data_IF_084880400053
#
_entry.id   IF_084880400053
#
_cell.length_a   1.000
_cell.length_b   1.000
_cell.length_c   1.000
_cell.angle_alpha   90.00
_cell.angle_beta   90.00
_cell.angle_gamma   90.00
#
_symmetry.space_group_name_H-M   'P 1'
#
loop_
_entity.id
_entity.type
_entity.pdbx_description
1 polymer ?
#
# COMPACT_ATOMS: atom_id res chain seq x y z
N UNK A 1 -8.96 8.77 95.65
CA UNK A 1 -9.08 8.08 94.02
C UNK A 1 -9.82 9.01 92.82
N UNK A 2 -10.46 10.02 93.49
CA UNK A 2 -10.93 10.66 91.31
C UNK A 2 -10.22 11.62 91.28
N UNK A 3 -8.96 12.30 92.31
CA UNK A 3 -8.09 13.06 91.07
C UNK A 3 -6.96 11.96 90.07
N UNK A 4 -7.18 11.53 90.54
CA UNK A 4 -6.30 10.24 89.61
C UNK A 4 -6.80 9.68 88.33
N UNK A 5 -8.40 10.15 88.10
CA UNK A 5 -9.38 9.59 86.94
C UNK A 5 -9.64 10.59 86.27
N UNK A 6 -9.54 11.87 86.33
CA UNK A 6 -9.83 13.46 86.32
C UNK A 6 -8.33 13.30 85.44
N UNK A 7 -6.98 13.08 86.18
CA UNK A 7 -5.60 13.58 85.40
C UNK A 7 -5.94 12.36 83.86
N UNK A 8 -6.15 10.99 84.44
CA UNK A 8 -6.12 10.00 83.11
C UNK A 8 -6.81 10.72 82.31
N UNK A 9 -8.36 11.02 82.68
CA UNK A 9 -9.16 11.34 81.94
C UNK A 9 -8.85 12.51 80.84
N UNK A 10 -8.13 13.75 81.61
CA UNK A 10 -7.75 14.74 80.59
C UNK A 10 -6.23 14.39 79.76
N UNK A 11 -5.62 13.07 79.83
CA UNK A 11 -4.60 12.45 79.24
C UNK A 11 -5.20 11.97 78.09
N UNK A 12 -6.11 11.24 78.52
CA UNK A 12 -6.63 10.20 77.21
C UNK A 12 -7.33 11.84 76.20
N UNK A 13 -8.17 12.42 76.50
CA UNK A 13 -8.75 13.78 75.37
C UNK A 13 -7.39 14.37 74.84
N UNK A 14 -6.74 14.87 75.80
CA UNK A 14 -5.32 15.39 74.61
C UNK A 14 -4.83 14.40 73.99
N UNK A 15 -4.39 13.07 74.33
CA UNK A 15 -3.88 11.98 73.11
C UNK A 15 -4.95 11.88 72.33
N UNK A 16 -6.15 11.97 72.32
CA UNK A 16 -7.17 12.03 71.13
C UNK A 16 -6.86 13.30 70.22
N UNK A 17 -6.89 14.43 70.89
CA UNK A 17 -6.85 15.64 70.26
C UNK A 17 -5.63 15.63 69.36
N UNK A 18 -4.59 15.61 69.67
CA UNK A 18 -3.35 15.13 69.03
C UNK A 18 -3.24 14.36 68.21
N UNK A 19 -4.22 13.32 68.15
CA UNK A 19 -4.34 12.10 67.07
C UNK A 19 -4.81 12.56 66.18
N UNK A 20 -5.97 13.58 66.13
CA UNK A 20 -6.92 13.69 65.64
C UNK A 20 -6.01 15.11 64.44
N UNK A 21 -5.67 15.81 64.64
CA UNK A 21 -4.62 16.65 64.27
C UNK A 21 -3.91 16.20 63.73
N UNK A 22 -2.79 14.98 64.00
CA UNK A 22 -1.92 14.63 63.13
C UNK A 22 -2.38 13.90 61.76
N UNK A 23 -3.82 13.07 62.11
CA UNK A 23 -4.13 12.64 61.08
C UNK A 23 -5.14 13.76 59.91
N UNK A 24 -5.21 14.64 60.85
CA UNK A 24 -5.38 15.97 59.42
C UNK A 24 -4.41 16.83 58.98
N UNK A 25 -3.47 16.62 59.25
CA UNK A 25 -2.01 17.10 58.88
C UNK A 25 -1.18 16.43 57.22
N UNK A 26 -1.94 15.10 57.57
CA UNK A 26 -1.20 14.15 56.85
C UNK A 26 -1.60 15.04 54.96
N UNK A 27 -0.78 15.02 54.00
CA UNK A 27 -0.64 15.73 52.36
C UNK A 27 -1.38 14.86 51.96
N UNK A 28 -2.90 14.86 51.58
CA UNK A 28 -3.47 14.43 50.80
C UNK A 28 -3.02 14.61 49.02
N UNK A 29 -2.13 12.84 48.81
CA UNK A 29 -1.64 12.69 47.57
C UNK A 29 -2.48 12.85 46.58
N UNK A 30 -2.57 14.04 45.42
CA UNK A 30 -3.56 14.12 44.09
C UNK A 30 -3.16 13.47 43.06
N UNK A 31 -4.05 11.90 43.47
CA UNK A 31 -3.55 11.23 41.81
C UNK A 31 -4.39 12.02 40.68
N UNK A 32 -3.25 12.23 39.49
CA UNK A 32 -3.92 12.69 38.47
C UNK A 32 -4.60 11.44 37.59
N UNK A 33 -5.39 11.42 37.37
CA UNK A 33 -5.79 10.41 36.58
C UNK A 33 -4.82 10.86 35.30
N UNK A 34 -4.36 9.76 34.22
CA UNK A 34 -3.93 9.57 32.92
C UNK A 34 -5.29 10.30 32.17
N UNK A 35 -5.16 11.17 31.40
CA UNK A 35 -6.25 11.82 30.88
C UNK A 35 -6.04 11.15 29.20
N UNK A 36 -6.54 10.24 29.12
CA UNK A 36 -6.40 9.96 27.55
C UNK A 36 -7.76 10.58 26.74
N UNK A 37 -6.93 11.78 25.63
CA UNK A 37 -7.44 12.31 24.74
C UNK A 37 -7.85 11.41 23.45
N UNK A 38 -9.22 11.03 22.85
CA UNK A 38 -9.36 10.40 22.23
C UNK A 38 -9.00 10.81 20.55
N UNK A 39 -8.14 10.79 19.68
CA UNK A 39 -7.77 11.24 18.26
C UNK A 39 -8.81 10.61 17.66
N UNK A 40 -9.93 11.11 17.46
CA UNK A 40 -11.01 10.41 16.27
C UNK A 40 -10.38 10.98 14.60
N UNK A 41 -9.90 9.68 14.26
CA UNK A 41 -9.22 9.67 12.88
C UNK A 41 -10.49 8.94 11.88
N UNK A 42 -10.28 9.72 11.17
CA UNK A 42 -11.37 9.01 9.65
C UNK A 42 -10.41 8.93 8.59
N UNK A 43 -10.40 7.72 7.89
CA UNK A 43 -9.64 6.81 6.96
C UNK A 43 -10.64 7.17 5.69
N UNK A 44 -10.07 7.63 4.52
CA UNK A 44 -10.49 7.39 3.45
C UNK A 44 -9.94 6.64 2.30
N UNK A 45 -10.38 5.67 1.81
CA UNK A 45 -9.74 4.40 0.73
C UNK A 45 -10.76 4.62 -0.14
N UNK A 46 -9.69 5.12 -1.24
CA UNK A 46 -10.08 5.12 -3.08
C UNK A 46 -10.27 3.24 -3.62
N UNK A 47 -10.90 2.90 -3.99
CA UNK A 47 -10.96 1.87 -5.01
C UNK A 47 -10.94 1.91 -6.12
N UNK A 48 -10.29 1.71 -6.98
CA UNK A 48 -9.81 2.00 -8.66
C UNK A 48 -10.82 1.15 -9.33
N UNK A 49 -11.96 1.65 -10.10
CA UNK A 49 -12.76 1.02 -10.48
C UNK A 49 -14.37 0.96 -10.18
N UNK A 50 -14.64 1.34 -8.86
CA UNK A 50 -15.71 1.52 -8.43
C UNK A 50 -16.44 2.85 -9.06
N UNK A 51 -16.12 3.11 -10.43
CA UNK A 51 -17.13 4.11 -11.10
C UNK A 51 -17.45 5.70 -10.26
N UNK A 52 -16.51 6.17 -9.47
CA UNK A 52 -16.09 6.86 -8.99
C UNK A 52 -14.56 7.57 -9.03
N UNK A 53 -14.39 8.96 -9.31
CA UNK A 53 -13.18 9.32 -9.44
C UNK A 53 -12.78 9.69 -8.16
N UNK A 54 -12.14 9.11 -7.52
CA UNK A 54 -11.88 9.74 -5.77
C UNK A 54 -10.15 10.51 -6.04
N UNK A 55 -9.77 11.62 -5.25
CA UNK A 55 -8.46 11.65 -4.72
C UNK A 55 -7.57 10.21 -4.09
N UNK A 56 -6.46 9.16 -4.53
CA UNK A 56 -6.00 10.23 -5.51
C UNK A 56 -5.93 9.72 -7.02
N UNK A 57 -7.07 9.07 -7.63
CA UNK A 57 -7.02 8.80 -8.71
C UNK A 57 -6.86 10.22 -10.05
N UNK A 58 -7.01 9.66 -11.10
CA UNK A 58 -7.18 10.81 -11.88
C UNK A 58 -8.19 10.39 -12.82
N UNK A 59 -8.62 8.97 -13.16
CA UNK A 59 -9.46 8.79 -13.88
C UNK A 59 -10.63 7.11 -13.17
N UNK A 60 -11.41 6.68 -13.67
CA UNK A 60 -12.33 5.55 -13.51
C UNK A 60 -12.30 4.91 -15.24
N UNK A 61 -12.31 2.90 -14.67
CA UNK A 61 -11.81 2.50 -15.84
C UNK A 61 -13.20 1.85 -16.89
N UNK A 62 -14.19 2.09 -15.87
CA UNK A 62 -15.02 2.20 -16.37
C UNK A 62 -16.45 3.45 -16.97
N UNK A 63 -15.36 4.35 -16.69
CA UNK A 63 -15.95 5.76 -16.90
C UNK A 63 -15.18 6.37 -18.63
N UNK A 64 -16.09 7.11 -18.89
CA UNK A 64 -15.31 8.10 -20.41
C UNK A 64 -14.33 8.76 -19.94
N UNK A 65 -13.22 8.99 -20.01
CA UNK A 65 -12.09 9.56 -20.23
C UNK A 65 -12.23 11.15 -20.65
N UNK A 66 -12.14 11.98 -19.80
CA UNK A 66 -12.47 13.38 -19.89
C UNK A 66 -11.57 14.15 -20.71
N UNK A 67 -10.12 13.22 -21.22
CA UNK A 67 -8.84 13.55 -21.50
C UNK A 67 -8.72 13.22 -22.63
N UNK A 68 -7.83 13.83 -23.54
CA UNK A 68 -7.42 13.96 -24.77
C UNK A 68 -5.87 13.82 -24.96
N UNK A 69 -5.52 12.87 -25.60
CA UNK A 69 -4.14 12.70 -25.68
C UNK A 69 -3.59 14.27 -26.16
N UNK A 70 -3.96 15.30 -26.65
CA UNK A 70 -3.61 16.75 -26.86
C UNK A 70 -3.12 17.12 -25.68
N UNK A 71 -4.12 16.83 -24.77
CA UNK A 71 -3.86 17.37 -23.24
C UNK A 71 -2.55 17.68 -22.60
N UNK A 72 -1.95 15.55 -23.11
CA UNK A 72 -0.86 15.42 -22.65
C UNK A 72 0.70 16.25 -23.56
N UNK A 73 0.34 16.65 -25.00
CA UNK A 73 1.27 17.04 -25.74
C UNK A 73 1.40 16.33 -27.10
N UNK A 74 0.35 15.23 -27.20
CA UNK A 74 0.23 14.39 -28.24
C UNK A 74 -0.57 14.65 -29.43
N UNK A 75 -0.22 14.77 -30.85
CA UNK A 75 -1.13 14.67 -31.88
C UNK A 75 -2.68 14.11 -32.25
N UNK A 76 -2.59 12.67 -31.78
CA UNK A 76 -3.93 12.00 -31.73
C UNK A 76 -3.65 10.52 -31.41
N UNK A 77 -5.06 9.87 -31.15
CA UNK A 77 -4.77 8.65 -30.37
C UNK A 77 -6.13 8.50 -29.27
N UNK A 78 -5.99 8.13 -28.43
CA UNK A 78 -6.91 7.75 -27.34
C UNK A 78 -6.03 7.58 -25.74
N UNK A 79 -6.58 8.14 -24.72
CA UNK A 79 -6.43 8.18 -23.71
C UNK A 79 -7.39 7.19 -22.94
N UNK A 80 -6.96 6.21 -21.87
CA UNK A 80 -7.44 5.16 -21.47
C UNK A 80 -6.98 5.32 -20.00
N UNK A 81 -7.89 4.89 -18.61
CA UNK A 81 -7.94 4.75 -17.59
C UNK A 81 -7.04 3.35 -16.88
N UNK A 82 -6.15 2.91 -16.64
CA UNK A 82 -5.28 1.80 -16.31
C UNK A 82 -5.74 1.38 -14.77
N UNK A 83 -5.44 0.11 -14.60
CA UNK A 83 -5.21 -0.35 -13.59
C UNK A 83 -5.57 -0.28 -12.46
N UNK A 84 -4.51 0.99 -12.11
CA UNK A 84 -3.70 2.15 -11.11
C UNK A 84 -4.75 3.18 -11.05
N UNK A 85 -5.98 3.54 -12.19
CA UNK A 85 -6.40 4.81 -12.45
C UNK A 85 -5.66 5.55 -12.24
N UNK A 86 -4.50 5.73 -13.05
CA UNK A 86 -3.99 6.71 -13.53
C UNK A 86 -4.06 6.72 -15.32
N UNK A 87 -3.98 8.15 -16.03
CA UNK A 87 -3.62 8.54 -17.75
C UNK A 87 -3.28 7.68 -18.01
N UNK A 88 -3.32 6.22 -18.83
CA UNK A 88 -2.62 5.70 -19.97
C UNK A 88 -2.55 6.20 -21.25
N UNK A 89 -1.60 7.12 -21.62
CA UNK A 89 -1.16 7.91 -22.93
C UNK A 89 -0.61 6.91 -24.16
N UNK A 90 -0.38 5.75 -23.42
CA UNK A 90 0.10 4.79 -25.09
C UNK A 90 -0.35 4.10 -25.85
N UNK A 91 -1.77 5.11 -26.00
CA UNK A 91 -2.22 4.59 -27.50
C UNK A 91 -2.37 6.28 -28.25
N UNK A 92 -1.70 7.53 -27.39
CA UNK A 92 -1.21 8.60 -28.07
C UNK A 92 -0.12 8.28 -29.15
N UNK A 93 -0.27 9.38 -29.71
CA UNK A 93 0.66 9.64 -31.25
C UNK A 93 1.11 10.94 -31.62
N UNK A 94 2.23 11.24 -31.81
CA UNK A 94 2.44 12.51 -32.10
C UNK A 94 3.06 12.38 -33.72
N UNK A 95 2.07 12.99 -34.62
CA UNK A 95 2.06 13.16 -35.90
C UNK A 95 3.93 13.58 -36.29
N UNK A 96 4.85 13.69 -36.16
CA UNK A 96 5.94 13.71 -36.60
C UNK A 96 5.97 12.55 -37.52
N UNK A 97 5.65 12.85 -38.63
CA UNK A 97 6.10 12.28 -39.73
C UNK A 97 8.17 12.68 -40.04
N UNK A 98 8.80 12.21 -40.16
CA UNK A 98 10.22 12.24 -40.44
C UNK A 98 9.60 12.19 -41.79
N UNK A 99 10.12 12.88 -42.75
CA UNK A 99 9.92 12.28 -44.48
C UNK A 99 10.61 11.15 -44.55
N UNK A 100 10.16 10.02 -44.58
CA UNK A 100 10.69 9.01 -45.07
C UNK A 100 10.28 8.44 -46.67
N UNK A 101 11.22 8.64 -47.03
CA UNK A 101 11.39 8.31 -48.63
C UNK A 101 10.88 6.71 -48.97
N UNK A 102 10.33 6.27 -49.68
CA UNK A 102 9.00 5.01 -50.21
C UNK A 102 10.55 4.17 -50.29
N UNK A 103 10.86 3.15 -49.51
CA UNK A 103 11.94 1.86 -49.97
C UNK A 103 12.67 1.03 -48.62
N UNK A 104 12.54 1.74 -47.40
CA UNK A 104 12.74 0.81 -46.20
C UNK A 104 11.87 0.34 -45.79
N UNK A 105 12.03 -1.15 -45.86
CA UNK A 105 10.95 -1.86 -44.78
C UNK A 105 10.97 -1.74 -43.37
N UNK A 106 10.15 -1.02 -42.97
CA UNK A 106 10.03 -1.10 -41.08
C UNK A 106 9.28 -1.80 -41.40
N UNK A 107 9.70 -3.07 -40.67
CA UNK A 107 9.37 -4.00 -39.47
C UNK A 107 9.62 -2.88 -38.21
N UNK A 108 8.27 -2.70 -37.91
CA UNK A 108 8.13 -1.65 -36.78
C UNK A 108 9.13 -2.58 -35.86
N UNK A 109 10.11 -1.37 -35.27
CA UNK A 109 11.17 -2.13 -34.31
C UNK A 109 9.76 -1.94 -32.93
N UNK A 110 9.11 -3.54 -32.55
CA UNK A 110 8.62 -4.18 -31.18
C UNK A 110 10.34 -3.06 -30.45
N UNK A 111 10.09 -2.38 -30.09
CA UNK A 111 10.69 -2.31 -29.05
C UNK A 111 10.31 -2.71 -27.65
N UNK A 112 10.52 -4.36 -27.79
CA UNK A 112 9.90 -5.26 -26.56
C UNK A 112 9.87 -4.44 -25.08
N UNK A 113 8.47 -4.13 -24.57
CA UNK A 113 8.92 -3.29 -23.75
C UNK A 113 8.90 -4.23 -22.69
N UNK A 114 8.52 -5.15 -22.61
CA UNK A 114 8.71 -6.23 -21.62
C UNK A 114 9.83 -6.68 -21.18
N UNK A 115 10.44 -6.46 -20.31
CA UNK A 115 12.17 -7.17 -19.19
C UNK A 115 12.10 -8.88 -19.68
N UNK A 116 13.36 -8.44 -19.54
CA UNK A 116 13.73 -10.14 -20.19
C UNK A 116 13.33 -11.07 -19.26
N UNK A 117 13.71 -10.87 -17.71
CA UNK A 117 12.64 -11.97 -16.98
C UNK A 117 11.03 -12.05 -17.05
N UNK A 118 10.47 -11.34 -17.37
CA UNK A 118 8.86 -11.41 -18.00
C UNK A 118 8.46 -12.10 -19.55
N UNK A 119 9.79 -12.23 -20.24
CA UNK A 119 9.58 -13.03 -21.19
C UNK A 119 8.95 -14.35 -21.27
N UNK A 120 9.34 -15.51 -20.25
CA UNK A 120 8.92 -16.79 -19.91
C UNK A 120 6.83 -16.41 -19.54
N UNK A 121 6.77 -15.69 -19.59
CA UNK A 121 5.04 -15.37 -19.09
C UNK A 121 4.13 -14.46 -20.29
N UNK A 122 4.94 -14.45 -21.55
CA UNK A 122 4.39 -13.73 -22.32
C UNK A 122 4.22 -15.26 -23.20
N UNK A 123 3.02 -15.69 -23.68
CA UNK A 123 2.78 -16.92 -24.32
C UNK A 123 2.50 -16.68 -25.84
N UNK A 124 2.54 -15.70 -26.08
CA UNK A 124 1.69 -15.51 -27.46
C UNK A 124 2.78 -14.46 -28.37
N UNK A 125 3.98 -13.91 -27.31
CA UNK A 125 4.65 -13.33 -27.96
C UNK A 125 4.60 -11.74 -28.53
N UNK A 126 3.68 -11.68 -27.99
CA UNK A 126 3.38 -9.89 -28.45
C UNK A 126 4.06 -9.08 -27.26
N UNK A 127 5.18 -9.27 -26.67
CA UNK A 127 6.00 -8.28 -25.67
C UNK A 127 4.75 -7.55 -24.86
N UNK A 128 3.14 -7.94 -24.71
CA UNK A 128 2.34 -7.25 -23.78
C UNK A 128 1.91 -8.29 -23.03
N UNK A 129 1.48 -8.11 -21.83
CA UNK A 129 1.01 -9.45 -20.88
C UNK A 129 0.00 -9.00 -20.61
N UNK A 130 -1.52 -10.06 -21.25
CA UNK A 130 -3.00 -9.28 -21.28
C UNK A 130 -3.47 -10.34 -20.70
N UNK A 131 -4.78 -9.93 -20.06
CA UNK A 131 -5.99 -10.55 -19.42
C UNK A 131 -5.72 -12.46 -19.61
N UNK A 132 -5.61 -12.51 -21.06
CA UNK A 132 -6.21 -13.85 -21.32
C UNK A 132 -4.71 -14.41 -20.84
N UNK A 133 -3.74 -14.31 -20.51
CA UNK A 133 -2.31 -14.43 -20.41
C UNK A 133 -2.11 -14.75 -18.58
N UNK A 134 -2.54 -13.23 -18.19
CA UNK A 134 -2.54 -13.04 -16.48
C UNK A 134 -2.87 -14.43 -15.94
N UNK A 135 -3.91 -15.33 -16.40
CA UNK A 135 -4.12 -16.12 -14.97
C UNK A 135 -2.86 -17.62 -15.41
N UNK A 136 -2.47 -17.78 -16.52
CA UNK A 136 -1.24 -18.42 -16.73
C UNK A 136 -0.08 -18.01 -16.19
N UNK A 137 -0.35 -17.01 -15.76
CA UNK A 137 1.27 -15.92 -15.54
C UNK A 137 1.10 -16.66 -13.70
N UNK A 138 0.04 -16.02 -13.66
CA UNK A 138 -0.04 -16.02 -11.78
C UNK A 138 0.11 -18.01 -11.54
N UNK A 139 -0.61 -18.49 -12.32
CA UNK A 139 -0.58 -19.97 -12.02
C UNK A 139 0.94 -20.23 -12.00
N UNK A 140 1.58 -19.98 -12.55
CA UNK A 140 3.29 -20.22 -12.88
C UNK A 140 4.09 -19.82 -11.75
N UNK A 141 4.37 -18.66 -11.62
CA UNK A 141 4.71 -17.66 -10.61
C UNK A 141 4.33 -18.49 -8.81
N UNK A 142 3.03 -18.65 -8.70
CA UNK A 142 2.69 -19.32 -7.51
C UNK A 142 2.82 -20.81 -7.55
N UNK A 143 2.93 -21.17 -8.54
CA UNK A 143 3.73 -22.46 -8.79
C UNK A 143 5.39 -22.59 -7.89
N UNK A 144 6.34 -21.56 -8.67
CA UNK A 144 7.36 -21.37 -8.34
C UNK A 144 7.34 -21.27 -7.16
N UNK A 145 6.93 -19.95 -6.64
CA UNK A 145 6.61 -19.52 -5.03
C UNK A 145 6.04 -21.00 -4.00
N UNK A 146 5.33 -21.59 -4.23
CA UNK A 146 5.06 -23.07 -3.46
C UNK A 146 6.30 -23.89 -3.12
N UNK A 147 7.22 -23.55 -4.55
CA UNK A 147 8.02 -24.50 -4.61
C UNK A 147 9.28 -23.84 -3.47
N UNK A 148 9.26 -22.51 -3.64
CA UNK A 148 10.45 -21.80 -2.73
C UNK A 148 10.00 -22.28 -1.43
N UNK A 149 8.79 -22.17 -1.27
CA UNK A 149 8.51 -22.00 0.43
C UNK A 149 8.55 -23.25 1.22
N UNK A 150 7.96 -24.44 0.16
CA UNK A 150 8.33 -25.84 0.91
C UNK A 150 9.38 -26.89 0.60
N UNK A 151 10.48 -26.39 -0.01
CA UNK A 151 12.08 -27.03 -0.65
C UNK A 151 12.49 -25.40 -0.67
N UNK A 152 13.72 -25.18 0.08
CA UNK A 152 14.55 -24.54 0.19
C UNK A 152 15.44 -24.00 -0.82
N UNK A 153 15.42 -25.06 -2.31
CA UNK A 153 16.25 -25.06 -3.50
C UNK A 153 16.31 -23.63 -4.30
N UNK A 154 17.55 -22.89 -4.22
CA UNK A 154 17.24 -21.74 -4.83
C UNK A 154 17.28 -22.14 -6.25
N UNK A 155 17.57 -23.54 -6.83
CA UNK A 155 17.89 -23.78 -8.01
C UNK A 155 16.58 -24.12 -8.87
N UNK A 156 15.34 -24.25 -8.36
CA UNK A 156 14.45 -24.57 -8.67
C UNK A 156 13.20 -24.16 -9.09
N UNK A 157 12.97 -23.00 -8.76
CA UNK A 157 12.01 -21.80 -8.33
C UNK A 157 12.59 -20.44 -9.19
N UNK A 158 12.91 -20.80 -10.09
CA UNK A 158 13.30 -19.49 -10.99
C UNK A 158 12.46 -18.98 -11.37
N UNK A 159 11.05 -19.14 -11.69
CA UNK A 159 10.10 -18.60 -12.09
C UNK A 159 9.36 -17.59 -11.18
N UNK A 160 9.97 -17.46 -10.03
CA UNK A 160 9.11 -16.78 -8.92
C UNK A 160 10.28 -15.31 -8.52
N UNK A 161 11.33 -15.24 -8.47
CA UNK A 161 12.34 -14.75 -7.94
C UNK A 161 12.54 -13.83 -9.48
N UNK A 162 11.80 -12.41 -9.36
CA UNK A 162 12.13 -11.49 -10.60
C UNK A 162 12.99 -10.42 -10.50
N UNK A 163 13.29 -10.16 -9.01
CA UNK A 163 14.32 -9.09 -9.03
C UNK A 163 15.22 -9.67 -9.07
N UNK A 164 15.81 -11.26 -8.94
CA UNK A 164 17.34 -11.53 -8.45
C UNK A 164 18.10 -11.89 -7.30
N UNK A 165 17.18 -11.59 -6.47
CA UNK A 165 17.55 -11.70 -4.74
C UNK A 165 17.30 -13.26 -3.82
N UNK A 166 17.28 -13.93 -5.34
CA UNK A 166 16.47 -15.34 -4.94
C UNK A 166 15.53 -16.06 -3.28
N UNK A 167 14.64 -14.84 -3.46
CA UNK A 167 13.92 -15.01 -2.51
C UNK A 167 12.77 -14.70 -3.70
N UNK A 168 11.50 -15.47 -3.08
CA UNK A 168 10.29 -15.30 -3.85
C UNK A 168 9.31 -14.91 -2.78
N UNK A 169 8.94 -13.21 -2.66
CA UNK A 169 7.95 -12.77 -1.89
C UNK A 169 7.14 -12.12 -2.78
N UNK A 170 6.44 -10.86 -1.93
CA UNK A 170 5.62 -9.85 -2.38
C UNK A 170 6.06 -9.08 -3.35
N UNK A 171 7.38 -8.75 -3.60
CA UNK A 171 7.77 -8.00 -4.36
C UNK A 171 7.70 -8.14 -5.62
N UNK A 172 8.25 -9.94 -5.76
CA UNK A 172 8.04 -10.34 -7.05
C UNK A 172 6.91 -10.41 -7.91
N UNK A 173 6.07 -10.90 -7.07
CA UNK A 173 4.53 -10.53 -7.50
C UNK A 173 4.29 -8.73 -7.78
N UNK A 174 4.97 -8.05 -7.42
CA UNK A 174 4.21 -7.23 -7.48
C UNK A 174 4.93 -6.01 -9.05
N UNK A 175 6.25 -6.79 -8.79
CA UNK A 175 6.74 -6.82 -10.35
C UNK A 175 5.84 -7.64 -11.77
N UNK A 176 5.60 -8.55 -11.50
CA UNK A 176 4.63 -9.46 -11.97
C UNK A 176 3.48 -8.56 -12.45
N UNK A 177 2.46 -8.22 -11.26
CA UNK A 177 1.45 -7.57 -11.47
C UNK A 177 1.95 -5.62 -12.36
N UNK A 178 2.51 -5.64 -11.78
CA UNK A 178 3.07 -3.90 -12.81
C UNK A 178 3.04 -4.20 -14.05
N UNK A 179 3.20 -5.17 -14.89
CA UNK A 179 3.33 -5.53 -16.08
C UNK A 179 2.48 -6.28 -16.64
N UNK A 180 1.45 -6.17 -16.09
CA UNK A 180 0.51 -6.73 -16.65
C UNK A 180 -0.99 -5.68 -16.94
N UNK A 181 -1.39 -5.94 -17.78
CA UNK A 181 -2.41 -4.56 -18.76
C UNK A 181 -3.30 -5.34 -18.93
#
# INVERSE_FOLDING_TARGET
MVWNLEKQLKTVFLGLGVLTIALASLPVVKTYAAQSDSVGATVRISVCGDGVVEYPEECEILQDVVKSCTDFGFSSGSVRCDNSCEFDVLNCFTTTVPNLRPGAGFTPFSTSSLPSFLIPFDINGDDVIKDQEFLTLITKWVAGWKIFIFDYTPSTATSCDLDGNRVCDLVDLSILLYYSK
#
